data_IF_226463641534
#
_entry.id   IF_226463641534
#
_cell.length_a   1.000
_cell.length_b   1.000
_cell.length_c   1.000
_cell.angle_alpha   90.00
_cell.angle_beta   90.00
_cell.angle_gamma   90.00
#
_symmetry.space_group_name_H-M   'P 1'
#
loop_
_entity.id
_entity.type
_entity.pdbx_description
1 polymer ?
#
# COMPACT_ATOMS: atom_id res chain seq x y z
N UNK A 1 5.06 -24.93 5.92
CA UNK A 1 5.51 -23.74 6.66
C UNK A 1 6.37 -22.85 5.13
N UNK A 2 6.54 -21.55 4.67
CA UNK A 2 7.05 -21.02 4.49
C UNK A 2 8.40 -20.07 5.28
N UNK A 3 9.39 -19.93 5.31
CA UNK A 3 10.11 -19.45 5.92
C UNK A 3 10.33 -17.98 5.97
N UNK A 4 10.21 -17.16 7.08
CA UNK A 4 9.74 -15.65 6.68
C UNK A 4 11.43 -15.00 6.64
N UNK A 5 11.46 -13.99 5.81
CA UNK A 5 12.86 -14.13 5.21
C UNK A 5 13.14 -12.25 5.57
N UNK A 6 12.13 -11.92 5.61
CA UNK A 6 12.62 -9.78 6.01
C UNK A 6 12.91 -10.02 7.97
N UNK A 7 11.54 -10.96 8.28
CA UNK A 7 11.48 -10.96 9.80
C UNK A 7 10.50 -11.09 10.47
N UNK A 8 10.13 -11.36 11.58
CA UNK A 8 8.71 -11.33 12.12
C UNK A 8 7.82 -10.03 12.24
N UNK A 9 6.61 -9.98 11.38
CA UNK A 9 5.72 -8.97 11.20
C UNK A 9 4.38 -9.50 12.18
N UNK A 10 4.10 -8.00 12.57
CA UNK A 10 2.30 -7.93 13.37
C UNK A 10 1.83 -7.33 12.13
N UNK A 11 0.34 -7.68 12.43
CA UNK A 11 -0.64 -7.17 11.80
C UNK A 11 -0.83 -5.42 11.50
N UNK A 12 -0.96 -5.46 10.19
CA UNK A 12 -1.14 -3.22 10.22
C UNK A 12 -2.96 -3.25 10.55
N UNK A 13 -3.02 -2.24 10.27
CA UNK A 13 -4.36 -1.62 10.39
C UNK A 13 -4.23 -1.36 8.66
N UNK A 14 -5.58 -1.55 8.08
CA UNK A 14 -6.36 -1.62 7.01
C UNK A 14 -7.15 -0.68 6.57
N UNK A 15 -8.46 -1.55 7.39
CA UNK A 15 -9.56 -0.70 7.52
C UNK A 15 -9.97 -0.60 8.87
N UNK A 16 -10.08 0.88 9.44
CA UNK A 16 -10.10 0.60 11.24
C UNK A 16 -11.28 -0.23 11.67
N UNK A 17 -12.24 -0.19 10.89
CA UNK A 17 -13.85 -0.33 10.94
C UNK A 17 -14.46 -0.80 9.83
N UNK A 18 -14.88 -2.18 9.57
CA UNK A 18 -15.76 -2.94 8.68
C UNK A 18 -16.87 -3.24 9.25
N UNK A 19 -18.35 -3.22 8.65
CA UNK A 19 -19.69 -3.82 9.03
C UNK A 19 -19.93 -5.56 8.61
N UNK A 20 -19.55 -5.97 9.12
CA UNK A 20 -19.75 -8.11 9.82
C UNK A 20 -20.87 -8.41 9.53
N UNK A 21 -21.92 -7.75 8.10
CA UNK A 21 -22.96 -9.15 8.04
C UNK A 21 -23.24 -9.81 7.19
N UNK A 22 -24.04 -10.77 6.92
CA UNK A 22 -24.26 -12.10 6.40
C UNK A 22 -24.25 -11.04 5.14
N UNK A 23 -23.83 -11.50 3.48
CA UNK A 23 -22.88 -12.31 2.97
C UNK A 23 -21.36 -12.14 3.20
N UNK A 24 -21.10 -10.86 3.76
CA UNK A 24 -19.49 -10.68 4.45
C UNK A 24 -19.11 -10.04 2.72
N UNK A 25 -20.40 -9.53 1.79
CA UNK A 25 -19.56 -8.65 1.24
C UNK A 25 -18.57 -7.88 1.10
N UNK A 26 -18.61 -7.02 1.88
CA UNK A 26 -17.28 -5.82 1.86
C UNK A 26 -15.83 -6.41 2.05
N UNK A 27 -15.87 -7.72 3.35
CA UNK A 27 -14.75 -7.99 3.64
C UNK A 27 -14.21 -9.26 2.71
N UNK A 28 -15.42 -9.76 2.16
CA UNK A 28 -15.17 -10.85 0.71
C UNK A 28 -13.91 -10.36 -0.56
N UNK A 29 -14.53 -8.96 -0.76
CA UNK A 29 -14.07 -8.03 -1.53
C UNK A 29 -12.75 -7.19 -1.13
N UNK A 30 -12.92 -6.96 -0.28
CA UNK A 30 -11.45 -6.46 0.20
C UNK A 30 -9.94 -7.95 0.00
N UNK A 31 -10.48 -8.96 0.69
CA UNK A 31 -9.88 -9.92 0.71
C UNK A 31 -8.96 -10.60 -1.21
N UNK A 32 -10.27 -10.58 -1.57
CA UNK A 32 -9.88 -11.08 -3.22
C UNK A 32 -9.14 -10.17 -3.86
N UNK A 33 -9.51 -8.69 -3.83
CA UNK A 33 -8.68 -7.22 -3.88
C UNK A 33 -6.88 -7.87 -3.85
N UNK A 34 -7.15 -8.12 -2.36
CA UNK A 34 -5.20 -8.25 -1.88
C UNK A 34 -4.57 -9.40 -2.57
N UNK A 35 -5.96 -10.49 -3.01
CA UNK A 35 -5.29 -11.80 -3.61
C UNK A 35 -4.61 -11.35 -4.66
N UNK A 36 -5.52 -10.94 -5.62
CA UNK A 36 -5.64 -10.40 -6.96
C UNK A 36 -4.09 -9.65 -7.26
N UNK A 37 -3.59 -8.68 -6.84
CA UNK A 37 -2.67 -7.97 -6.75
C UNK A 37 -1.38 -8.95 -6.08
N UNK A 38 -1.47 -9.58 -5.01
CA UNK A 38 -0.01 -10.57 -4.65
C UNK A 38 -0.14 -11.68 -5.75
N UNK A 39 -1.21 -12.43 -5.57
CA UNK A 39 -0.93 -13.10 -7.32
C UNK A 39 -0.04 -12.85 -8.16
N UNK A 40 -0.43 -11.45 -9.09
CA UNK A 40 0.33 -11.30 -10.13
C UNK A 40 1.40 -10.86 -9.42
N UNK A 41 1.59 -10.09 -8.04
CA UNK A 41 2.91 -9.18 -8.57
C UNK A 41 3.85 -9.95 -7.48
N UNK A 42 3.54 -11.07 -6.87
CA UNK A 42 3.86 -11.57 -5.61
C UNK A 42 5.58 -12.48 -5.75
N UNK A 43 6.24 -12.20 -5.06
CA UNK A 43 7.64 -13.26 -5.79
C UNK A 43 7.32 -14.96 -4.77
N UNK A 44 8.19 -15.43 -5.36
CA UNK A 44 8.09 -16.85 -4.99
C UNK A 44 8.41 -17.05 -3.13
N UNK A 45 7.32 -17.47 -2.59
CA UNK A 45 7.18 -17.61 -1.30
C UNK A 45 7.40 -16.20 -0.56
N UNK A 46 6.96 -15.62 -1.08
CA UNK A 46 6.99 -13.90 -0.69
C UNK A 46 5.44 -13.93 0.17
N UNK A 47 5.06 -13.24 1.49
CA UNK A 47 4.17 -13.15 2.22
C UNK A 47 3.67 -11.92 2.12
N UNK A 48 2.43 -11.74 2.10
CA UNK A 48 1.57 -10.71 1.84
C UNK A 48 2.20 -9.44 2.64
N UNK A 49 2.89 -9.57 4.12
CA UNK A 49 3.18 -8.16 4.98
C UNK A 49 4.73 -7.92 3.87
N UNK A 50 5.42 -9.24 3.45
CA UNK A 50 6.90 -8.66 3.01
C UNK A 50 6.47 -7.84 1.68
N UNK A 51 5.51 -8.76 1.23
CA UNK A 51 5.20 -7.60 -0.97
C UNK A 51 5.01 -6.39 -0.47
N UNK A 52 3.58 -6.04 1.13
CA UNK A 52 3.64 -4.53 1.36
C UNK A 52 4.94 -3.62 1.68
N UNK A 53 5.90 -4.69 2.27
CA UNK A 53 7.03 -3.92 3.07
C UNK A 53 7.61 -3.12 1.35
N UNK A 54 8.03 -4.63 0.15
CA UNK A 54 8.78 -4.08 -0.78
C UNK A 54 8.32 -3.24 -1.39
N UNK A 55 6.62 -3.19 -1.77
CA UNK A 55 6.45 -2.20 -2.97
C UNK A 55 5.44 -0.76 -2.22
N UNK A 56 5.37 -0.68 -1.05
CA UNK A 56 5.71 0.48 -0.36
C UNK A 56 3.68 0.30 -0.03
N UNK A 57 3.16 0.48 1.41
CA UNK A 57 1.84 0.28 2.14
C UNK A 57 1.06 1.53 0.97
N UNK A 58 1.58 2.50 0.61
CA UNK A 58 0.52 3.84 -0.20
C UNK A 58 0.03 2.84 -1.66
N UNK A 59 1.12 2.34 -2.59
CA UNK A 59 1.06 1.56 -3.81
C UNK A 59 0.18 0.18 -3.42
N UNK A 60 0.25 0.03 -2.23
CA UNK A 60 -0.50 -1.01 -2.05
C UNK A 60 -1.81 -0.83 -2.11
N UNK A 61 -2.23 0.24 -1.20
CA UNK A 61 -3.60 0.35 -0.55
C UNK A 61 -4.35 1.54 -2.17
N UNK A 62 -3.42 1.82 -2.86
CA UNK A 62 -4.47 2.41 -4.32
C UNK A 62 -4.67 1.29 -4.80
N UNK A 63 -3.78 -0.07 -5.25
CA UNK A 63 -4.03 -1.05 -5.84
C UNK A 63 -5.25 -2.25 -5.90
N UNK A 64 -5.32 -1.89 -4.34
CA UNK A 64 -6.51 -2.60 -3.94
C UNK A 64 -7.51 -1.60 -3.21
N UNK A 65 -7.91 -0.04 -3.43
CA UNK A 65 -8.92 0.72 -3.60
C UNK A 65 -8.98 1.52 -2.84
N UNK A 66 -8.16 1.46 -1.73
CA UNK A 66 -8.94 1.70 -0.25
C UNK A 66 -7.64 3.32 -0.01
N UNK A 67 -8.41 4.02 0.56
CA UNK A 67 -7.82 5.48 0.92
C UNK A 67 -6.93 5.70 2.08
N UNK A 68 -5.71 6.13 2.01
CA UNK A 68 -4.93 6.53 2.97
C UNK A 68 -5.46 6.86 4.48
N UNK A 69 -5.41 6.43 5.79
CA UNK A 69 -6.15 7.50 6.87
C UNK A 69 -5.14 7.16 7.64
N UNK A 70 -5.04 8.03 8.48
CA UNK A 70 -4.51 8.28 9.72
C UNK A 70 -4.25 7.19 10.66
N UNK A 71 -5.08 6.34 10.56
CA UNK A 71 -5.29 5.14 11.94
C UNK A 71 -4.17 4.09 11.10
N UNK A 72 -4.01 3.89 10.28
CA UNK A 72 -3.32 2.88 9.49
C UNK A 72 -1.67 3.14 10.06
N UNK A 73 -1.22 4.54 10.25
CA UNK A 73 0.34 4.27 11.30
C UNK A 73 0.24 4.98 12.31
N UNK A 74 1.26 4.36 13.05
CA UNK A 74 1.54 4.99 14.58
C UNK A 74 2.51 6.46 14.38
N UNK A 75 2.84 6.60 13.67
CA UNK A 75 3.34 7.65 12.90
C UNK A 75 3.92 8.49 11.88
N UNK A 76 3.59 9.67 11.41
CA UNK A 76 4.05 9.65 10.41
C UNK A 76 5.55 9.25 9.72
N UNK A 77 6.03 9.19 8.37
CA UNK A 77 7.41 9.15 8.61
C UNK A 77 8.51 10.54 8.67
N UNK A 78 9.30 9.89 9.14
CA UNK A 78 10.42 10.89 9.97
C UNK A 78 11.56 11.05 8.27
N UNK A 79 11.75 10.67 7.15
CA UNK A 79 12.22 10.94 6.46
C UNK A 79 12.00 11.45 5.28
N UNK A 80 12.48 12.41 4.36
CA UNK A 80 12.13 13.29 3.77
C UNK A 80 11.62 12.90 2.31
N UNK A 81 12.53 11.70 2.20
CA UNK A 81 12.06 10.97 0.75
C UNK A 81 10.47 10.51 0.24
N UNK A 82 9.81 11.88 0.12
CA UNK A 82 8.07 11.77 -0.51
C UNK A 82 8.96 11.77 -1.75
N UNK A 83 8.25 10.40 -2.14
CA UNK A 83 7.99 10.29 -4.11
C UNK A 83 6.58 11.04 -4.44
N UNK A 84 6.10 11.34 -5.21
CA UNK A 84 4.94 12.15 -6.12
C UNK A 84 4.83 11.45 -7.06
N UNK A 85 3.71 12.04 -8.25
CA UNK A 85 3.75 10.97 -9.16
C UNK A 85 3.95 12.26 -9.98
N UNK A 86 4.05 11.95 -11.68
CA UNK A 86 4.31 12.88 -12.86
C UNK A 86 3.88 13.85 -12.90
N UNK A 87 2.63 13.61 -12.53
CA UNK A 87 1.28 14.87 -12.59
C UNK A 87 1.50 16.08 -11.57
N UNK A 88 2.21 15.57 -10.47
CA UNK A 88 2.81 16.86 -9.50
C UNK A 88 4.39 17.28 -10.55
N UNK A 89 5.02 16.74 -11.01
CA UNK A 89 6.29 17.24 -11.33
C UNK A 89 6.41 18.35 -12.55
N UNK A 90 4.83 18.11 -13.46
CA UNK A 90 4.95 19.42 -14.21
C UNK A 90 5.11 21.01 -14.13
N UNK A 91 4.84 21.24 -12.79
CA UNK A 91 4.59 22.70 -12.54
C UNK A 91 6.32 22.89 -12.20
N UNK A 92 7.44 22.05 -11.71
CA UNK A 92 8.54 22.42 -11.61
C UNK A 92 9.29 22.01 -12.71
N UNK A 93 9.10 21.69 -13.93
CA UNK A 93 10.32 21.20 -15.42
C UNK A 93 9.41 22.96 -15.82
N UNK A 94 8.69 23.23 -16.12
CA UNK A 94 7.97 24.31 -16.88
C UNK A 94 8.73 25.87 -16.52
N UNK A 95 9.05 25.78 -14.92
CA UNK A 95 9.65 27.33 -14.21
C UNK A 95 11.05 26.97 -14.92
N UNK A 96 11.80 25.98 -15.20
CA UNK A 96 13.00 26.09 -15.20
C UNK A 96 13.19 26.29 -16.44
N UNK A 97 12.62 25.49 -17.70
CA UNK A 97 12.87 26.47 -19.36
C UNK A 97 12.61 27.62 -19.23
N UNK A 98 11.56 28.55 -18.63
CA UNK A 98 11.80 29.63 -18.81
C UNK A 98 12.56 30.71 -18.13
N UNK A 99 13.71 30.21 -17.81
CA UNK A 99 14.76 31.17 -16.80
C UNK A 99 15.97 30.65 -17.54
N UNK A 100 15.62 30.03 -18.53
CA UNK A 100 16.89 29.61 -19.09
C UNK A 100 17.36 30.76 -20.58
#
# INVERSE_FOLDING_TARGET
KAPIVEGALLSSVLVPFIKLEPPYTELIELVDAIHDIWAEEGKNRERVGEFIQRVGLGNFLEAIGVEPVPEMVAHPRENPYVFYEEYFEEDDEEESEEES
#
